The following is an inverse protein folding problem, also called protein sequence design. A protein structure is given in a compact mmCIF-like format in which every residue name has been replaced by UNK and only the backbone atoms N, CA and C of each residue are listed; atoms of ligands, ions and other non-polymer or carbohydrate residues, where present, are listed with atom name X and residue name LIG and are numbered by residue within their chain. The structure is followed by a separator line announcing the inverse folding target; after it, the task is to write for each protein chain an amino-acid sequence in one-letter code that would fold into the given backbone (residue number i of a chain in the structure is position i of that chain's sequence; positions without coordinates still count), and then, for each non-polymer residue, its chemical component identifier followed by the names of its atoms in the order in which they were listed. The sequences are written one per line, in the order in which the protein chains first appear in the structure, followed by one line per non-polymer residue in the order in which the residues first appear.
data_IF_895455941079
#
_entry.id   IF_895455941079
#
_cell.length_a   1.000
_cell.length_b   1.000
_cell.length_c   1.000
_cell.angle_alpha   90.00
_cell.angle_beta   90.00
_cell.angle_gamma   90.00
#
_symmetry.space_group_name_H-M   'P 1'
#
loop_
_entity.id
_entity.type
_entity.pdbx_description
1 polymer ?
#
# COMPACT_ATOMS: atom_id res chain seq x y z
N UNK A 1 39.39 13.97 -59.39
CA UNK A 1 39.27 15.12 -59.99
C UNK A 1 38.01 16.25 -59.45
N UNK A 2 37.72 17.29 -59.62
CA UNK A 2 37.34 18.35 -58.72
C UNK A 2 35.30 18.61 -58.67
N UNK A 3 35.49 18.98 -57.56
CA UNK A 3 34.14 19.26 -56.85
C UNK A 3 32.75 19.60 -57.63
N UNK A 4 31.60 19.57 -57.42
CA UNK A 4 30.89 20.77 -56.80
C UNK A 4 28.83 19.87 -57.53
N UNK A 5 27.79 20.16 -56.30
CA UNK A 5 27.89 21.11 -55.50
C UNK A 5 26.93 20.67 -54.40
N UNK A 6 26.37 21.08 -53.32
CA UNK A 6 25.34 21.07 -52.60
C UNK A 6 23.85 22.11 -53.48
N UNK A 7 22.53 21.88 -52.99
CA UNK A 7 21.81 22.13 -51.68
C UNK A 7 20.26 22.35 -52.39
N UNK A 8 19.57 22.36 -50.79
CA UNK A 8 18.50 22.50 -50.35
C UNK A 8 16.98 21.36 -50.74
N UNK A 9 16.47 21.26 -49.63
CA UNK A 9 15.34 20.57 -49.56
C UNK A 9 15.03 20.19 -48.43
N UNK A 10 15.06 21.30 -47.29
CA UNK A 10 14.43 21.05 -45.93
C UNK A 10 12.72 20.71 -45.98
N UNK A 11 12.07 20.29 -45.84
CA UNK A 11 10.96 20.32 -45.16
C UNK A 11 9.72 19.24 -45.02
N UNK A 12 9.27 18.50 -43.90
CA UNK A 12 8.06 18.32 -43.60
C UNK A 12 8.16 16.84 -44.43
N UNK A 13 7.97 15.97 -43.30
CA UNK A 13 7.92 14.29 -43.59
C UNK A 13 7.84 13.60 -41.88
N UNK A 14 7.67 14.51 -41.35
CA UNK A 14 7.18 13.89 -39.68
C UNK A 14 6.15 13.27 -39.99
N UNK A 15 5.74 11.67 -39.92
CA UNK A 15 4.73 10.90 -39.73
C UNK A 15 5.34 9.88 -39.42
N UNK A 16 5.70 9.30 -38.11
CA UNK A 16 4.98 8.90 -37.03
C UNK A 16 4.80 7.25 -37.50
N UNK A 17 5.76 6.15 -37.14
CA UNK A 17 5.52 4.72 -36.92
C UNK A 17 6.49 4.04 -36.09
N UNK A 18 6.45 4.77 -34.96
CA UNK A 18 6.63 3.85 -33.89
C UNK A 18 6.06 2.94 -33.67
N UNK A 19 5.30 1.75 -33.56
CA UNK A 19 4.43 0.94 -32.88
C UNK A 19 5.83 0.03 -31.91
N UNK A 20 6.06 0.71 -31.17
CA UNK A 20 6.54 -0.10 -29.82
C UNK A 20 5.73 -1.55 -29.28
N UNK A 21 6.05 -2.34 -29.59
CA UNK A 21 5.76 -4.06 -29.26
C UNK A 21 6.74 -3.71 -27.72
N UNK A 22 6.06 -3.45 -26.55
CA UNK A 22 5.93 -3.87 -25.77
C UNK A 22 5.03 -4.13 -24.40
N UNK A 23 4.44 -5.55 -24.99
CA UNK A 23 3.26 -6.33 -24.21
C UNK A 23 3.64 -7.25 -22.63
N UNK A 24 3.96 -6.22 -21.85
CA UNK A 24 3.65 -6.98 -20.74
C UNK A 24 1.66 -6.19 -20.63
N UNK A 25 1.09 -7.16 -20.58
CA UNK A 25 -0.20 -6.95 -20.14
C UNK A 25 -0.47 -6.50 -18.96
N UNK A 26 -0.20 -5.45 -18.31
CA UNK A 26 -0.27 -5.27 -17.01
C UNK A 26 -1.93 -5.60 -16.91
N UNK A 27 -2.48 -6.83 -15.94
CA UNK A 27 -3.53 -6.26 -15.79
C UNK A 27 -4.31 -5.45 -14.76
N UNK A 28 -5.04 -4.48 -14.96
CA UNK A 28 -5.15 -3.11 -14.19
C UNK A 28 -5.50 -3.90 -12.71
N UNK A 29 -4.29 -3.29 -11.81
CA UNK A 29 -4.53 -3.57 -10.74
C UNK A 29 -5.92 -2.88 -10.01
N UNK A 30 -6.57 -3.38 -9.51
CA UNK A 30 -7.93 -2.89 -8.80
C UNK A 30 -7.55 -1.54 -8.60
N UNK A 31 -8.26 -0.21 -8.60
CA UNK A 31 -7.93 1.22 -7.68
C UNK A 31 -7.60 0.66 -6.55
N UNK A 32 -6.56 0.67 -6.27
CA UNK A 32 -5.99 1.27 -4.46
C UNK A 32 -6.70 2.12 -4.27
N UNK A 33 -7.81 1.76 -3.03
CA UNK A 33 -8.41 2.77 -2.52
C UNK A 33 -7.65 3.99 -2.12
N UNK A 34 -7.86 5.28 -1.88
CA UNK A 34 -6.76 6.35 -1.86
C UNK A 34 -6.92 6.32 -0.31
N UNK A 35 -5.39 6.21 0.03
CA UNK A 35 -4.78 6.12 1.89
C UNK A 35 -4.56 7.49 2.54
N UNK A 36 -5.36 8.26 1.32
CA UNK A 36 -5.49 9.66 1.74
C UNK A 36 -6.58 9.57 3.28
N UNK A 37 -5.61 10.19 4.17
CA UNK A 37 -6.82 10.57 5.35
C UNK A 37 -8.23 11.53 5.34
N UNK A 38 -9.21 10.90 5.54
CA UNK A 38 -10.00 11.60 5.33
C UNK A 38 -10.55 12.39 6.81
N UNK A 39 -9.63 12.17 7.70
CA UNK A 39 -9.51 12.94 8.57
C UNK A 39 -8.05 13.86 8.53
N UNK A 40 -7.82 15.69 8.87
CA UNK A 40 -6.83 16.05 8.91
C UNK A 40 -6.31 15.93 10.36
N UNK A 41 -4.58 15.63 10.52
CA UNK A 41 -4.02 15.34 11.51
C UNK A 41 -3.83 14.11 12.06
N UNK A 42 -4.50 12.87 10.84
CA UNK A 42 -4.72 11.50 11.08
C UNK A 42 -3.78 10.81 10.05
N UNK A 43 -3.80 9.19 9.90
CA UNK A 43 -2.93 8.47 9.08
C UNK A 43 -3.96 7.49 8.68
N UNK A 44 -4.11 6.73 7.95
CA UNK A 44 -4.72 5.69 7.37
C UNK A 44 -4.44 4.62 7.17
N UNK A 45 -4.31 3.55 7.73
CA UNK A 45 -3.84 2.22 7.64
C UNK A 45 -4.97 1.38 7.67
N UNK A 46 -4.21 0.22 6.90
CA UNK A 46 -5.41 -1.00 6.24
C UNK A 46 -4.51 -2.03 5.84
N UNK A 47 -5.69 -3.16 5.59
CA UNK A 47 -5.22 -4.30 4.66
C UNK A 47 -6.19 -4.40 4.07
N UNK A 48 -6.44 -3.93 2.29
CA UNK A 48 -7.64 -4.56 1.47
C UNK A 48 -7.51 -5.73 1.26
N UNK A 49 -6.34 -6.54 1.51
CA UNK A 49 -6.83 -8.34 0.99
C UNK A 49 -7.42 -8.84 2.84
N UNK A 50 -7.21 -8.50 3.82
CA UNK A 50 -8.00 -8.50 4.90
C UNK A 50 -9.35 -7.64 5.35
N UNK A 51 -9.51 -7.00 4.28
CA UNK A 51 -10.62 -6.30 4.34
C UNK A 51 -10.89 -5.32 5.54
N UNK A 52 -9.80 -4.59 5.75
CA UNK A 52 -10.45 -3.59 7.33
C UNK A 52 -9.00 -2.43 6.84
N UNK A 53 -9.62 -1.26 7.49
CA UNK A 53 -9.37 -0.25 7.40
C UNK A 53 -9.22 0.74 8.73
N UNK A 54 -9.05 1.37 9.05
CA UNK A 54 -9.04 2.74 10.11
C UNK A 54 -7.73 3.82 10.24
N UNK A 55 -8.37 5.02 11.01
CA UNK A 55 -7.42 6.30 11.17
C UNK A 55 -6.76 6.30 12.63
N UNK A 56 -5.29 6.68 12.24
CA UNK A 56 -4.24 6.85 13.91
C UNK A 56 -3.85 8.03 13.75
N UNK A 57 -3.41 9.01 15.04
CA UNK A 57 -3.07 9.86 14.74
C UNK A 57 -1.58 10.26 14.39
N UNK A 58 -1.26 11.39 13.32
CA UNK A 58 0.11 11.46 13.07
C UNK A 58 1.30 11.10 14.00
N UNK A 59 0.97 11.46 14.99
CA UNK A 59 2.29 11.85 16.05
C UNK A 59 2.68 10.19 16.65
N UNK A 60 2.13 9.46 16.33
CA UNK A 60 1.93 8.10 16.65
C UNK A 60 3.25 7.32 15.85
N UNK A 61 3.82 6.43 16.09
CA UNK A 61 4.82 5.52 15.76
C UNK A 61 4.57 4.28 15.32
N UNK A 62 4.55 3.63 14.25
CA UNK A 62 4.40 2.46 13.59
C UNK A 62 5.38 1.29 13.96
N UNK A 63 5.02 0.12 14.00
CA UNK A 63 6.19 -0.63 13.91
C UNK A 63 5.17 -2.90 13.86
N UNK A 64 5.90 -3.35 12.97
CA UNK A 64 5.61 -4.70 13.45
C UNK A 64 6.46 -5.52 14.56
N UNK A 65 5.85 -5.75 15.66
CA UNK A 65 6.54 -6.27 16.47
C UNK A 65 6.90 -7.99 15.98
N UNK A 66 8.16 -7.76 16.12
CA UNK A 66 8.91 -9.11 16.18
C UNK A 66 8.54 -10.82 16.64
N UNK A 67 7.78 -10.78 18.01
CA UNK A 67 6.99 -11.41 17.98
C UNK A 67 5.58 -11.58 18.56
N UNK A 68 4.87 -12.07 18.19
CA UNK A 68 3.35 -11.94 18.06
C UNK A 68 2.59 -13.11 18.14
N UNK A 69 2.62 -14.30 18.59
CA UNK A 69 2.23 -15.44 18.40
C UNK A 69 0.64 -15.68 18.86
N UNK A 70 -0.48 -16.11 18.24
CA UNK A 70 -2.02 -16.72 18.74
C UNK A 70 -1.50 -18.01 18.50
N UNK A 71 -1.98 -18.73 19.09
CA UNK A 71 -2.59 -20.02 19.39
C UNK A 71 -3.80 -20.06 17.91
N UNK A 72 -3.64 -19.67 16.49
CA UNK A 72 -4.75 -19.33 15.98
C UNK A 72 -3.74 -18.48 14.81
N UNK A 73 -3.89 -18.62 12.92
CA UNK A 73 -3.18 -18.14 12.31
C UNK A 73 -3.22 -16.43 12.57
N UNK A 74 -2.06 -15.72 12.95
CA UNK A 74 -1.79 -14.51 12.65
C UNK A 74 -1.25 -14.11 11.63
N UNK A 75 -2.29 -12.80 11.22
CA UNK A 75 -1.85 -12.61 9.59
C UNK A 75 -1.36 -11.28 9.34
N UNK A 76 -1.73 -10.51 10.55
CA UNK A 76 -0.97 -9.32 10.73
C UNK A 76 -0.63 -8.72 12.36
N UNK A 77 -0.10 -8.30 12.72
CA UNK A 77 0.13 -7.37 13.71
C UNK A 77 1.31 -6.12 13.72
N UNK A 78 0.05 -5.18 13.82
CA UNK A 78 0.70 -3.66 14.18
C UNK A 78 0.52 -3.10 15.37
N UNK A 79 1.52 -2.44 16.03
CA UNK A 79 1.78 -1.57 16.90
C UNK A 79 1.92 0.15 17.12
N UNK A 80 1.23 0.47 17.77
CA UNK A 80 1.29 1.94 17.80
C UNK A 80 1.58 2.72 18.72
N UNK A 81 2.70 3.51 18.74
CA UNK A 81 3.26 3.93 20.28
C UNK A 81 3.18 5.87 20.54
N UNK A 82 2.38 6.03 21.44
CA UNK A 82 2.54 7.67 21.39
C UNK A 82 3.72 7.45 21.51
N UNK A 83 4.15 9.02 21.04
CA UNK A 83 6.00 9.42 21.62
C UNK A 83 5.69 10.02 23.13
N UNK A 84 6.39 9.80 23.49
CA UNK A 84 6.55 10.56 25.17
C UNK A 84 5.62 9.62 26.34
N UNK A 85 4.72 9.03 26.21
CA UNK A 85 3.53 8.77 27.06
C UNK A 85 4.07 7.24 27.34
N UNK A 86 4.46 6.54 26.84
CA UNK A 86 4.57 4.79 26.89
C UNK A 86 3.28 4.18 26.87
N UNK A 87 1.97 4.77 26.02
CA UNK A 87 0.88 4.12 25.75
C UNK A 87 0.96 3.78 24.46
N UNK A 88 0.50 2.56 23.99
CA UNK A 88 0.68 1.68 23.14
C UNK A 88 -0.79 0.97 22.56
N UNK A 89 -1.14 0.99 21.62
CA UNK A 89 -2.41 -0.03 20.74
C UNK A 89 -1.65 -1.24 20.55
N UNK A 90 -1.72 -2.37 19.77
CA UNK A 90 -1.55 -3.04 19.33
C UNK A 90 -2.63 -3.78 18.89
N UNK A 91 -3.21 -3.67 17.15
CA UNK A 91 -3.95 -4.52 16.57
C UNK A 91 -3.12 -5.47 16.40
N UNK A 92 -4.01 -6.44 16.36
CA UNK A 92 -4.12 -8.08 15.67
C UNK A 92 -5.30 -8.42 14.70
N UNK A 93 -4.90 -9.29 13.49
CA UNK A 93 -5.62 -9.48 12.48
C UNK A 93 -5.08 -11.08 12.57
N UNK A 94 -5.91 -11.93 13.02
CA UNK A 94 -6.02 -13.53 12.58
C UNK A 94 -6.97 -13.83 12.41
N UNK A 95 -6.91 -15.07 11.97
CA UNK A 95 -8.10 -16.36 11.23
C UNK A 95 -8.45 -16.96 12.46
N UNK A 96 -9.77 -17.31 13.40
CA UNK A 96 -10.08 -17.88 14.56
C UNK A 96 -11.25 -18.41 13.77
N UNK A 97 -11.49 -19.81 14.28
CA UNK A 97 -12.66 -20.74 14.55
C UNK A 97 -13.63 -20.35 15.32
N UNK A 98 -13.56 -19.33 16.62
CA UNK A 98 -14.24 -18.52 16.78
C UNK A 98 -15.43 -18.00 16.33
N UNK A 99 -16.43 -18.42 16.93
CA UNK A 99 -17.42 -17.74 15.88
C UNK A 99 -18.74 -16.68 16.73
N UNK A 100 -17.89 -16.41 17.80
CA UNK A 100 -18.41 -15.19 18.80
C UNK A 100 -17.61 -14.68 19.77
N UNK A 101 -17.91 -13.65 19.76
CA UNK A 101 -16.87 -12.30 20.89
C UNK A 101 -16.36 -12.98 22.38
N UNK A 102 -17.66 -13.52 22.72
CA UNK A 102 -17.52 -14.17 24.33
C UNK A 102 -16.23 -14.81 24.33
N UNK A 103 -16.19 -15.82 23.23
CA UNK A 103 -15.02 -16.56 23.30
C UNK A 103 -13.45 -16.16 23.11
N UNK A 104 -13.72 -15.63 22.24
CA UNK A 104 -12.43 -13.98 21.97
C UNK A 104 -11.87 -13.52 23.48
N UNK A 105 -12.89 -12.76 24.02
CA UNK A 105 -12.76 -12.68 25.44
C UNK A 105 -12.64 -13.08 26.61
N UNK A 106 -12.39 -13.94 26.58
CA UNK A 106 -11.99 -15.20 27.36
C UNK A 106 -10.94 -15.67 27.26
N UNK A 107 -10.15 -15.77 26.13
CA UNK A 107 -9.06 -15.98 25.95
C UNK A 107 -7.75 -14.77 25.97
N UNK A 108 -8.32 -13.87 26.07
CA UNK A 108 -8.04 -12.23 25.64
C UNK A 108 -7.92 -11.04 27.00
N UNK A 109 -9.49 -11.14 27.46
CA UNK A 109 -9.06 -10.42 28.38
C UNK A 109 -9.21 -10.59 30.12
#
# INVERSE_FOLDING_TARGET
MVSKRFNLGISLLVAILVISIAGCARQPSPPVPPITPVTPGYIQSGDHKLGYSFEYPEDWTVHSPEEFRLTGGVEKVEMFTKKGEGTSITIVVGSTDWTNLEEVKKKYG
#
